data_IF_374618718014
#
_entry.id   IF_374618718014
#
_cell.length_a   1.000
_cell.length_b   1.000
_cell.length_c   1.000
_cell.angle_alpha   90.00
_cell.angle_beta   90.00
_cell.angle_gamma   90.00
#
_symmetry.space_group_name_H-M   'P 1'
#
loop_
_entity.id
_entity.type
_entity.pdbx_description
1 polymer ?
#
# COMPACT_ATOMS: atom_id res chain seq x y z
N UNK A 1 -32.01 -11.55 32.70
CA UNK A 1 -31.33 -11.78 31.47
C UNK A 1 -30.04 -11.52 31.86
N UNK A 2 -28.81 -12.09 31.61
CA UNK A 2 -27.88 -12.07 32.57
C UNK A 2 -27.02 -10.92 31.65
N UNK A 3 -26.56 -9.81 32.26
CA UNK A 3 -25.71 -8.80 31.43
C UNK A 3 -24.12 -8.99 30.84
N UNK A 4 -23.73 -10.40 31.74
CA UNK A 4 -22.82 -10.91 31.42
C UNK A 4 -22.40 -11.49 29.99
N UNK A 5 -23.64 -11.60 29.19
CA UNK A 5 -23.97 -12.67 27.71
C UNK A 5 -23.59 -11.59 26.40
N UNK A 6 -24.11 -10.13 27.30
CA UNK A 6 -24.48 -9.02 26.11
C UNK A 6 -22.35 -8.30 26.28
N UNK A 7 -22.26 -8.42 27.11
CA UNK A 7 -20.65 -7.83 27.76
C UNK A 7 -20.08 -9.09 26.54
N UNK A 8 -19.99 -10.07 26.71
CA UNK A 8 -19.11 -11.17 25.49
C UNK A 8 -19.75 -10.85 24.54
N UNK A 9 -21.05 -10.54 23.93
CA UNK A 9 -21.39 -10.34 22.56
C UNK A 9 -20.68 -9.10 21.92
N UNK A 10 -20.46 -7.96 22.65
CA UNK A 10 -19.99 -6.58 22.42
C UNK A 10 -18.35 -6.74 22.12
N UNK A 11 -17.59 -7.37 23.21
CA UNK A 11 -16.58 -8.24 22.82
C UNK A 11 -16.06 -8.54 21.66
N UNK A 12 -16.85 -10.01 21.11
CA UNK A 12 -16.62 -10.27 20.16
C UNK A 12 -17.16 -9.74 18.93
N UNK A 13 -17.76 -8.72 18.64
CA UNK A 13 -17.91 -7.63 17.44
C UNK A 13 -17.67 -6.75 17.78
N UNK A 14 -16.70 -6.45 17.96
CA UNK A 14 -14.88 -5.71 18.45
C UNK A 14 -14.02 -5.78 17.60
N UNK A 15 -14.10 -7.12 18.18
CA UNK A 15 -12.90 -8.12 17.17
C UNK A 15 -13.20 -8.82 16.32
N UNK A 16 -14.36 -8.76 15.79
CA UNK A 16 -14.68 -9.01 14.32
C UNK A 16 -14.59 -7.71 13.63
N UNK A 17 -15.11 -6.65 14.19
CA UNK A 17 -15.09 -5.42 13.39
C UNK A 17 -13.80 -4.93 13.17
N UNK A 18 -13.23 -4.58 13.97
CA UNK A 18 -11.44 -4.73 14.47
C UNK A 18 -10.64 -5.52 12.89
N UNK A 19 -10.49 -6.95 13.23
CA UNK A 19 -9.98 -7.63 11.93
C UNK A 19 -10.91 -7.75 11.05
N UNK A 20 -12.22 -7.22 10.56
CA UNK A 20 -12.72 -6.89 9.27
C UNK A 20 -12.44 -5.53 8.58
N UNK A 21 -12.38 -4.67 9.18
CA UNK A 21 -12.25 -3.14 9.61
C UNK A 21 -10.79 -2.95 8.65
N UNK A 22 -9.66 -4.16 9.40
CA UNK A 22 -8.09 -3.94 9.48
C UNK A 22 -8.01 -4.45 7.94
N UNK A 23 -8.60 -5.68 7.05
CA UNK A 23 -8.58 -6.35 6.04
C UNK A 23 -9.13 -5.91 5.47
N UNK A 24 -10.58 -5.43 5.21
CA UNK A 24 -10.84 -4.23 4.15
C UNK A 24 -9.70 -2.91 4.04
N UNK A 25 -9.62 -2.30 4.88
CA UNK A 25 -8.97 -0.95 4.93
C UNK A 25 -7.63 -1.31 4.02
N UNK A 26 -6.84 -2.23 4.33
CA UNK A 26 -5.84 -3.09 3.74
C UNK A 26 -5.90 -2.98 2.16
N UNK A 27 -6.63 -4.38 2.13
CA UNK A 27 -7.41 -4.59 0.49
C UNK A 27 -7.69 -3.46 -0.37
N UNK A 28 -8.12 -2.08 0.49
CA UNK A 28 -8.58 -0.58 -0.51
C UNK A 28 -7.35 -0.34 -0.62
N UNK A 29 -6.51 0.08 0.47
CA UNK A 29 -5.11 0.56 0.28
C UNK A 29 -4.11 -0.07 -1.03
N UNK A 30 -4.37 -1.33 -1.31
CA UNK A 30 -3.42 -1.77 -2.08
C UNK A 30 -4.05 -1.47 -3.26
N UNK A 31 -5.51 -1.33 -3.78
CA UNK A 31 -6.46 -1.24 -4.60
C UNK A 31 -6.11 0.11 -4.95
N UNK A 32 -5.96 0.98 -4.69
CA UNK A 32 -5.93 3.03 -4.68
C UNK A 32 -4.37 3.12 -4.92
N UNK A 33 -3.18 1.98 -4.77
CA UNK A 33 -1.60 2.41 -4.99
C UNK A 33 -1.97 1.50 -6.31
N UNK A 34 -2.20 1.05 -6.50
CA UNK A 34 -2.17 0.04 -7.82
C UNK A 34 -3.09 1.18 -8.71
N UNK A 35 -4.13 1.43 -8.44
CA UNK A 35 -4.92 2.93 -9.68
C UNK A 35 -4.53 3.90 -9.38
N UNK A 36 -3.48 4.71 -8.71
CA UNK A 36 -2.35 5.67 -8.66
C UNK A 36 -1.02 5.04 -8.55
N UNK A 37 -0.23 4.71 -9.56
CA UNK A 37 1.32 4.24 -9.20
C UNK A 37 1.87 5.41 -8.90
N UNK A 38 3.00 5.12 -7.28
CA UNK A 38 3.20 6.20 -6.67
C UNK A 38 4.46 6.88 -7.47
N UNK A 39 5.02 6.15 -8.54
CA UNK A 39 6.30 6.60 -8.77
C UNK A 39 6.00 6.55 -10.64
N UNK A 40 6.08 8.41 -10.86
CA UNK A 40 6.27 8.40 -12.08
C UNK A 40 7.86 8.64 -12.16
N UNK A 41 7.90 9.21 -13.59
CA UNK A 41 9.62 9.25 -14.18
C UNK A 41 10.34 10.64 -13.29
N UNK A 42 9.39 11.51 -13.18
CA UNK A 42 9.84 12.42 -12.49
C UNK A 42 10.46 12.66 -11.19
N UNK A 43 9.59 11.67 -9.78
CA UNK A 43 9.69 11.29 -9.42
C UNK A 43 10.74 10.31 -8.74
N UNK A 44 11.09 9.32 -10.08
CA UNK A 44 12.59 8.57 -10.18
C UNK A 44 13.62 9.38 -10.31
N UNK A 45 13.45 10.66 -11.40
CA UNK A 45 14.77 11.51 -11.93
C UNK A 45 14.81 12.27 -10.64
N UNK A 46 13.77 12.70 -9.80
CA UNK A 46 14.46 13.32 -8.81
C UNK A 46 14.96 12.86 -7.57
N UNK A 47 14.45 11.63 -7.45
CA UNK A 47 15.29 10.93 -6.49
C UNK A 47 16.42 10.68 -6.65
N UNK A 48 17.12 9.78 -8.20
CA UNK A 48 18.27 10.10 -8.65
C UNK A 48 19.11 10.89 -8.42
N UNK A 49 18.66 12.08 -8.70
CA UNK A 49 18.98 13.52 -8.83
C UNK A 49 19.60 13.35 -6.88
N UNK A 50 18.39 13.59 -5.95
CA UNK A 50 18.62 13.41 -4.84
C UNK A 50 19.90 12.39 -4.17
N UNK A 51 20.31 11.59 -4.82
CA UNK A 51 21.58 10.28 -4.82
C UNK A 51 22.51 11.26 -5.01
N UNK A 52 22.44 11.86 -5.49
CA UNK A 52 23.68 12.81 -6.48
C UNK A 52 24.36 11.87 -7.75
N UNK A 53 23.44 10.81 -8.06
CA UNK A 53 23.08 10.37 -9.31
C UNK A 53 22.56 11.03 -10.58
N UNK A 54 23.52 11.46 -11.78
CA UNK A 54 23.22 12.21 -12.93
C UNK A 54 22.49 11.05 -13.66
N UNK A 55 20.96 10.81 -13.36
CA UNK A 55 20.22 9.86 -14.36
C UNK A 55 20.08 9.92 -15.66
N UNK A 56 20.45 9.02 -16.29
CA UNK A 56 20.41 8.70 -17.76
C UNK A 56 19.40 8.64 -18.28
N UNK A 57 18.29 9.01 -19.23
CA UNK A 57 17.40 8.68 -19.20
C UNK A 57 16.92 6.78 -19.55
N UNK A 58 17.86 6.37 -20.20
CA UNK A 58 17.87 4.68 -20.27
C UNK A 58 18.07 3.82 -19.00
N UNK A 59 18.81 4.12 -18.13
CA UNK A 59 18.86 3.93 -16.45
C UNK A 59 17.47 4.51 -16.11
N UNK A 60 16.73 5.23 -16.30
CA UNK A 60 15.79 6.00 -15.37
C UNK A 60 14.48 5.28 -16.20
N UNK A 61 14.34 4.34 -17.35
CA UNK A 61 13.36 4.02 -18.08
C UNK A 61 13.49 2.79 -17.76
N UNK A 62 14.78 1.95 -17.49
CA UNK A 62 15.04 0.66 -16.61
C UNK A 62 14.52 0.51 -15.78
N UNK A 63 14.90 1.53 -14.85
CA UNK A 63 14.55 1.30 -13.53
C UNK A 63 13.35 1.28 -13.12
N UNK A 64 12.39 2.55 -13.84
CA UNK A 64 11.12 2.37 -13.85
C UNK A 64 10.34 1.06 -14.54
N UNK A 65 10.88 0.72 -15.17
CA UNK A 65 10.02 -0.70 -15.57
C UNK A 65 10.45 -1.85 -14.44
N UNK A 66 11.49 -1.64 -13.96
CA UNK A 66 11.95 -2.66 -12.62
C UNK A 66 11.09 -2.88 -11.28
N UNK A 67 10.52 -1.13 -11.40
CA UNK A 67 9.93 -0.83 -9.81
C UNK A 67 9.07 -1.36 -10.62
N UNK A 68 7.80 -1.13 -11.68
CA UNK A 68 6.62 -1.62 -11.98
C UNK A 68 6.74 -2.90 -12.07
N UNK A 69 7.26 -3.40 -12.41
CA UNK A 69 7.38 -5.19 -12.52
C UNK A 69 7.48 -5.83 -10.60
N UNK A 70 7.89 -4.96 -10.50
CA UNK A 70 7.92 -5.62 -8.48
C UNK A 70 6.97 -5.28 -7.86
N UNK A 71 6.28 -3.88 -8.04
CA UNK A 71 4.92 -3.71 -7.68
C UNK A 71 3.46 -4.76 -8.15
N UNK A 72 3.57 -5.49 -9.20
CA UNK A 72 2.97 -6.45 -9.96
C UNK A 72 3.23 -7.95 -9.48
N UNK A 73 4.41 -8.13 -8.53
CA UNK A 73 4.45 -9.39 -8.17
C UNK A 73 3.65 -9.55 -6.61
N UNK A 74 2.69 -8.91 -6.06
CA UNK A 74 2.05 -9.34 -4.90
C UNK A 74 0.77 -9.41 -4.88
#
# INVERSE_FOLDING_TARGET
>A
MSTTIWVLIVILALVLGFVGGFFAARKYMESYLKKNPPINETMLKTMMLQMGQKPSEKKLHQMMNAMKSQNTKK
#
